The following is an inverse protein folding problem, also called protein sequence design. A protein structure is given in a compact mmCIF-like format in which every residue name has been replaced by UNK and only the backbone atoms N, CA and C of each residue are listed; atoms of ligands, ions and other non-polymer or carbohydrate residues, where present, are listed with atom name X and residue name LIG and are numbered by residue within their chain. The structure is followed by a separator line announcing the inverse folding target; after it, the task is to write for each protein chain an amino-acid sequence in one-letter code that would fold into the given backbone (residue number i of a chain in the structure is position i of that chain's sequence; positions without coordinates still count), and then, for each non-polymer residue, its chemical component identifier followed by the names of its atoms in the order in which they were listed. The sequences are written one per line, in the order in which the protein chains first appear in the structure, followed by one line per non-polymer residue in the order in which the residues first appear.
data_IF_930369650359
#
_entry.id   IF_930369650359
#
_cell.length_a   1.000
_cell.length_b   1.000
_cell.length_c   1.000
_cell.angle_alpha   90.00
_cell.angle_beta   90.00
_cell.angle_gamma   90.00
#
_symmetry.space_group_name_H-M   'P 1'
#
loop_
_entity.id
_entity.type
_entity.pdbx_description
1 polymer ?
#
# COMPACT_ATOMS: atom_id res chain seq x y z
N UNK A 1 -9.73 47.44 -49.99
CA UNK A 1 -8.18 47.69 -50.36
C UNK A 1 -7.82 46.55 -49.78
N UNK A 2 -7.54 45.65 -50.85
CA UNK A 2 -6.45 44.26 -51.32
C UNK A 2 -5.38 44.52 -50.56
N UNK A 3 -4.02 43.27 -49.59
CA UNK A 3 -2.81 43.23 -49.66
C UNK A 3 -2.88 42.01 -48.60
N UNK A 4 -2.69 40.85 -49.99
CA UNK A 4 -2.20 39.62 -48.84
C UNK A 4 -0.51 39.74 -48.78
N UNK A 5 0.39 38.23 -48.51
CA UNK A 5 1.74 38.81 -47.65
C UNK A 5 2.93 38.41 -48.28
N UNK A 6 3.79 38.46 -47.62
CA UNK A 6 4.85 37.45 -48.09
C UNK A 6 5.21 35.99 -46.83
N UNK A 7 5.54 35.19 -48.07
CA UNK A 7 5.82 33.92 -47.31
C UNK A 7 7.26 33.36 -47.40
N UNK A 8 7.43 32.83 -46.13
CA UNK A 8 8.42 31.54 -46.39
C UNK A 8 10.30 31.47 -46.14
N UNK A 9 10.46 31.76 -44.39
CA UNK A 9 11.83 30.84 -45.58
C UNK A 9 12.45 29.49 -43.88
N UNK A 10 12.21 28.61 -44.76
CA UNK A 10 12.70 26.72 -44.27
C UNK A 10 13.67 26.86 -43.62
N UNK A 11 14.31 26.27 -42.58
CA UNK A 11 15.49 25.23 -42.71
C UNK A 11 15.95 25.62 -41.15
N UNK A 12 15.93 23.99 -40.45
CA UNK A 12 15.99 22.81 -40.67
C UNK A 12 17.08 22.39 -39.98
N UNK A 13 16.73 20.87 -39.63
CA UNK A 13 17.20 20.23 -38.13
C UNK A 13 18.43 19.73 -37.48
N UNK A 14 19.01 19.89 -36.59
CA UNK A 14 20.40 19.04 -36.60
C UNK A 14 20.30 18.71 -34.84
N UNK A 15 20.47 17.59 -35.05
CA UNK A 15 21.57 16.16 -33.66
C UNK A 15 21.09 15.91 -32.49
N UNK A 16 20.41 14.98 -32.29
CA UNK A 16 21.44 14.06 -31.83
C UNK A 16 21.95 14.56 -30.59
N UNK A 17 21.15 13.74 -29.52
CA UNK A 17 22.34 13.19 -28.22
C UNK A 17 21.14 11.80 -27.88
N UNK A 18 22.19 10.92 -27.97
CA UNK A 18 21.79 9.50 -26.86
C UNK A 18 22.18 9.83 -25.88
N UNK A 19 21.36 9.51 -24.75
CA UNK A 19 21.84 8.76 -23.45
C UNK A 19 20.62 7.43 -23.11
N UNK A 20 21.09 6.28 -24.03
CA UNK A 20 20.44 5.35 -22.90
C UNK A 20 20.95 4.74 -22.14
N UNK A 21 20.67 5.12 -20.94
CA UNK A 21 20.67 4.47 -19.51
C UNK A 21 19.90 3.58 -19.11
N UNK A 22 20.89 2.12 -19.93
CA UNK A 22 20.33 0.39 -19.71
C UNK A 22 20.87 -0.16 -18.31
N UNK A 23 19.92 -0.01 -17.60
CA UNK A 23 19.74 -1.06 -16.18
C UNK A 23 20.00 -2.50 -16.82
N UNK A 24 20.72 -2.78 -16.75
CA UNK A 24 20.89 -4.12 -17.03
C UNK A 24 20.15 -5.48 -15.62
N UNK A 25 19.34 -6.00 -15.84
CA UNK A 25 18.93 -7.00 -15.19
C UNK A 25 20.51 -8.21 -14.97
N UNK A 26 20.80 -8.16 -13.62
CA UNK A 26 21.37 -9.27 -12.92
C UNK A 26 20.86 -10.50 -12.58
N UNK A 27 20.69 -11.59 -13.36
CA UNK A 27 20.21 -12.86 -12.97
C UNK A 27 21.37 -13.77 -13.09
N UNK A 28 21.82 -14.31 -12.58
CA UNK A 28 22.82 -15.29 -12.16
C UNK A 28 22.62 -16.70 -11.49
N UNK A 29 22.11 -17.10 -12.38
CA UNK A 29 22.21 -19.06 -12.01
C UNK A 29 23.51 -19.31 -11.46
N UNK A 30 23.34 -20.30 -10.17
CA UNK A 30 24.42 -21.10 -10.28
C UNK A 30 23.55 -22.84 -10.20
N UNK A 31 23.81 -22.89 -11.49
CA UNK A 31 23.32 -24.42 -11.62
C UNK A 31 24.65 -25.34 -12.66
N UNK A 32 25.08 -26.21 -12.13
CA UNK A 32 26.07 -27.39 -12.80
C UNK A 32 27.22 -27.00 -13.11
N UNK A 33 27.64 -28.28 -12.38
CA UNK A 33 29.37 -28.90 -12.66
C UNK A 33 30.30 -29.10 -12.04
N UNK A 34 29.85 -30.00 -11.19
CA UNK A 34 31.03 -31.16 -10.71
C UNK A 34 30.69 -32.61 -10.47
N UNK A 35 30.93 -33.21 -12.16
CA UNK A 35 30.61 -34.42 -12.07
C UNK A 35 31.70 -35.58 -11.58
N UNK A 36 31.98 -36.06 -10.89
CA UNK A 36 32.42 -37.15 -10.75
C UNK A 36 31.72 -38.82 -10.89
N UNK A 37 31.78 -39.15 -11.50
CA UNK A 37 31.34 -40.76 -11.39
C UNK A 37 32.49 -41.79 -10.96
N UNK A 38 32.05 -42.14 -9.84
CA UNK A 38 32.41 -43.49 -9.47
C UNK A 38 31.78 -44.54 -8.13
N UNK A 39 31.08 -45.60 -8.77
CA UNK A 39 31.12 -46.65 -7.19
C UNK A 39 30.13 -46.03 -6.50
N UNK A 40 29.50 -46.70 -5.78
CA UNK A 40 28.36 -47.60 -5.15
C UNK A 40 28.97 -49.32 -4.85
N UNK A 41 28.91 -50.06 -3.98
CA UNK A 41 27.88 -49.75 -3.01
C UNK A 41 28.54 -50.06 -1.19
N UNK A 42 27.86 -49.27 -0.32
CA UNK A 42 28.34 -49.68 0.91
C UNK A 42 27.45 -48.68 1.91
N UNK A 43 26.09 -49.77 2.80
CA UNK A 43 25.46 -48.59 3.35
C UNK A 43 26.04 -48.25 4.71
N UNK A 44 25.87 -46.67 4.89
CA UNK A 44 26.34 -45.64 5.89
C UNK A 44 25.19 -46.46 7.36
N UNK A 45 26.15 -47.39 8.41
CA UNK A 45 25.39 -47.35 9.05
C UNK A 45 25.51 -45.86 10.26
N UNK A 46 24.54 -45.69 10.41
CA UNK A 46 24.20 -44.25 10.78
C UNK A 46 24.96 -44.28 12.54
N UNK A 47 25.52 -43.66 13.14
CA UNK A 47 26.82 -43.19 14.09
C UNK A 47 25.38 -42.49 14.68
N UNK A 48 25.33 -42.09 15.78
CA UNK A 48 24.21 -41.48 16.63
C UNK A 48 25.37 -40.31 16.95
N UNK A 49 24.99 -39.25 16.67
CA UNK A 49 25.65 -38.10 16.69
C UNK A 49 25.21 -37.41 18.70
N UNK A 50 25.36 -38.23 19.41
CA UNK A 50 24.93 -37.78 20.42
C UNK A 50 25.84 -37.90 21.94
N UNK A 51 27.70 -37.58 20.93
CA UNK A 51 28.62 -37.02 22.52
C UNK A 51 29.31 -35.81 21.83
N UNK A 52 29.10 -34.81 20.63
CA UNK A 52 29.87 -33.77 20.52
C UNK A 52 29.13 -32.35 21.02
N UNK A 53 29.87 -31.95 21.94
CA UNK A 53 29.32 -30.33 22.80
C UNK A 53 29.12 -29.25 21.58
N UNK A 54 28.23 -29.13 21.71
CA UNK A 54 27.84 -28.00 20.52
C UNK A 54 27.09 -28.28 19.21
N UNK A 55 26.26 -29.18 19.43
CA UNK A 55 24.96 -29.80 18.24
C UNK A 55 23.56 -29.77 19.25
N UNK A 56 23.09 -28.67 19.22
CA UNK A 56 21.64 -28.53 19.51
C UNK A 56 20.81 -29.97 18.36
N UNK A 57 20.13 -30.19 18.96
CA UNK A 57 19.50 -31.33 18.51
C UNK A 57 18.67 -30.31 17.33
N UNK A 58 18.12 -30.84 15.75
CA UNK A 58 16.64 -30.19 15.46
C UNK A 58 15.54 -30.11 16.33
N UNK A 59 14.83 -28.95 16.48
CA UNK A 59 13.91 -28.67 17.63
C UNK A 59 13.12 -29.79 16.74
N UNK A 60 12.81 -30.88 17.26
CA UNK A 60 11.43 -31.97 16.62
C UNK A 60 10.00 -30.94 15.66
N UNK A 61 9.50 -30.76 15.14
CA UNK A 61 8.52 -30.15 14.51
C UNK A 61 7.18 -30.66 15.19
N UNK A 62 6.67 -29.96 15.84
CA UNK A 62 5.49 -30.84 16.26
C UNK A 62 4.88 -31.38 15.52
N UNK A 63 4.61 -32.79 15.47
CA UNK A 63 3.47 -33.90 14.85
C UNK A 63 2.81 -33.01 14.79
N UNK A 64 2.09 -32.29 13.79
CA UNK A 64 1.21 -32.01 13.01
C UNK A 64 0.80 -33.12 12.19
N UNK A 65 -0.03 -34.04 12.45
CA UNK A 65 -0.99 -35.20 11.31
C UNK A 65 -0.73 -34.75 10.22
N UNK A 66 0.13 -35.13 9.20
CA UNK A 66 -0.47 -34.64 7.71
C UNK A 66 -2.14 -34.92 7.84
N UNK A 67 -2.57 -33.79 6.81
CA UNK A 67 -4.03 -34.14 6.58
C UNK A 67 -4.11 -34.99 5.81
N UNK A 68 -5.29 -35.61 5.63
CA UNK A 68 -5.31 -36.91 4.47
C UNK A 68 -5.15 -36.16 3.36
N UNK A 69 -4.44 -36.43 2.21
CA UNK A 69 -4.25 -36.22 1.08
C UNK A 69 -3.47 -35.30 0.77
N UNK A 70 -2.41 -34.44 1.40
CA UNK A 70 -1.71 -33.32 1.53
C UNK A 70 -0.60 -33.74 1.47
N UNK A 71 0.46 -33.62 1.00
CA UNK A 71 1.89 -33.39 0.37
C UNK A 71 2.62 -33.44 2.07
N UNK A 72 3.77 -33.93 2.65
CA UNK A 72 4.33 -33.85 3.81
C UNK A 72 4.52 -32.04 4.06
N UNK A 73 5.02 -31.42 2.83
CA UNK A 73 5.32 -29.78 2.81
C UNK A 73 3.81 -29.07 2.53
N UNK A 74 2.40 -29.79 2.72
CA UNK A 74 1.55 -28.83 2.09
C UNK A 74 1.40 -27.05 2.94
N UNK A 75 1.55 -27.13 3.66
CA UNK A 75 1.37 -25.69 4.29
C UNK A 75 2.22 -24.88 3.91
N UNK A 76 3.28 -25.00 3.39
CA UNK A 76 4.50 -24.10 2.46
C UNK A 76 4.43 -24.21 1.29
N UNK A 77 3.38 -24.97 0.61
CA UNK A 77 3.07 -24.55 -0.61
C UNK A 77 1.92 -24.04 -0.90
N UNK A 78 1.16 -24.24 0.01
CA UNK A 78 0.19 -22.96 0.28
C UNK A 78 0.26 -21.63 0.48
N UNK A 79 1.05 -21.24 1.38
CA UNK A 79 1.58 -20.32 1.60
C UNK A 79 2.20 -19.40 0.36
N UNK A 80 2.91 -20.42 -0.24
CA UNK A 80 3.84 -20.28 -1.83
C UNK A 80 2.85 -19.82 -2.43
N UNK A 81 1.95 -20.69 -2.49
CA UNK A 81 0.75 -20.00 -3.16
C UNK A 81 -0.38 -19.10 -2.82
N UNK A 82 -0.78 -18.94 -1.95
CA UNK A 82 -0.77 -17.88 -1.47
C UNK A 82 0.28 -15.98 -1.67
N UNK A 83 0.78 -16.45 -1.47
CA UNK A 83 2.07 -15.10 -1.56
C UNK A 83 1.87 -14.76 -3.35
N UNK A 84 2.17 -15.72 -4.14
CA UNK A 84 2.09 -15.59 -5.15
C UNK A 84 1.06 -15.18 -6.26
N UNK A 85 0.06 -15.47 -5.76
CA UNK A 85 -1.68 -15.01 -5.99
C UNK A 85 -2.14 -13.25 -5.25
N UNK A 86 -1.52 -13.10 -4.30
CA UNK A 86 -1.46 -11.79 -3.56
C UNK A 86 -0.06 -10.78 -4.17
N UNK A 87 0.96 -10.86 -4.87
CA UNK A 87 1.90 -10.20 -5.53
C UNK A 87 1.33 -9.68 -6.75
N UNK A 88 -0.16 -11.53 -7.27
CA UNK A 88 -0.61 -10.74 -8.62
C UNK A 88 -1.96 -9.84 -8.19
N UNK A 89 -2.24 -9.08 -6.73
CA UNK A 89 -3.43 -8.72 -6.55
C UNK A 89 -2.63 -7.29 -6.52
N UNK A 90 -1.47 -7.05 -6.38
CA UNK A 90 -0.69 -6.13 -6.04
C UNK A 90 -0.29 -5.25 -7.68
N UNK A 91 -0.74 -5.76 -8.24
CA UNK A 91 -0.25 -5.23 -10.10
C UNK A 91 -1.77 -5.03 -10.29
N UNK A 92 -2.87 -5.20 -9.64
CA UNK A 92 -3.91 -4.93 -10.28
C UNK A 92 -4.05 -2.87 -10.16
N UNK A 93 -4.85 -2.36 -10.89
CA UNK A 93 -4.81 -1.48 -11.61
C UNK A 93 -6.16 -0.21 -10.91
N UNK A 94 -7.09 -1.42 -9.97
CA UNK A 94 -8.56 -1.13 -9.80
C UNK A 94 -8.57 -0.92 -8.56
N UNK A 95 -9.18 0.05 -7.69
CA UNK A 95 -9.23 0.18 -6.31
C UNK A 95 -9.79 -0.97 -5.70
N UNK A 96 -10.66 -1.23 -6.31
CA UNK A 96 -11.51 -2.91 -6.08
C UNK A 96 -11.47 -4.40 -6.77
N UNK A 97 -10.16 -4.72 -6.57
CA UNK A 97 -9.63 -5.76 -7.52
C UNK A 97 -10.66 -6.98 -7.24
N UNK A 98 -11.62 -7.74 -8.14
CA UNK A 98 -12.13 -9.03 -7.54
C UNK A 98 -10.95 -10.71 -7.15
N UNK A 99 -11.62 -10.80 -6.12
CA UNK A 99 -10.22 -11.72 -5.99
C UNK A 99 -9.31 -11.80 -5.16
N UNK A 100 -9.01 -10.69 -4.40
CA UNK A 100 -8.33 -9.49 -4.10
C UNK A 100 -8.04 -9.16 -2.71
N UNK A 101 -7.45 -9.01 -1.52
CA UNK A 101 -7.45 -8.48 -0.30
C UNK A 101 -7.58 -7.09 0.00
N UNK A 102 -7.02 -6.48 -0.96
CA UNK A 102 -6.86 -4.87 -0.85
C UNK A 102 -8.86 -3.66 -1.65
N UNK A 103 -9.32 -3.71 -1.01
CA UNK A 103 -10.23 -3.13 -1.16
C UNK A 103 -10.48 -1.80 -0.71
N UNK A 104 -10.55 -0.50 -1.65
CA UNK A 104 -11.42 0.79 -1.15
C UNK A 104 -12.60 1.31 -1.51
N UNK A 105 -13.20 1.84 -0.92
CA UNK A 105 -14.42 2.26 -1.37
C UNK A 105 -14.08 3.72 -1.61
N UNK A 106 -13.23 3.91 -2.50
CA UNK A 106 -12.97 5.32 -3.63
C UNK A 106 -14.27 5.18 -4.87
N UNK A 107 -14.39 6.10 -5.21
CA UNK A 107 -14.90 7.10 -6.52
C UNK A 107 -14.52 6.38 -7.73
N UNK A 108 -14.75 6.37 -8.84
CA UNK A 108 -14.42 5.55 -10.37
C UNK A 108 -12.68 6.10 -10.27
N UNK A 109 -12.14 5.44 -9.95
CA UNK A 109 -10.67 6.18 -10.03
C UNK A 109 -9.87 5.80 -11.21
N UNK A 110 -9.36 6.34 -11.92
CA UNK A 110 -8.89 6.61 -13.75
C UNK A 110 -7.42 5.69 -13.30
N UNK A 111 -6.64 5.51 -12.12
CA UNK A 111 -5.74 5.00 -12.27
C UNK A 111 -5.41 4.90 -10.54
N UNK A 112 -5.15 3.06 -10.77
CA UNK A 112 -4.70 2.89 -9.28
C UNK A 112 -3.22 2.28 -9.43
N UNK A 113 -2.54 2.05 -8.28
CA UNK A 113 -1.11 1.72 -8.55
C UNK A 113 -1.02 1.62 -6.94
N UNK A 114 -0.73 -0.09 -6.54
CA UNK A 114 -1.14 -0.53 -5.39
C UNK A 114 0.59 -0.94 -4.78
N UNK A 115 0.92 -0.61 -4.24
CA UNK A 115 2.79 -1.29 -3.26
C UNK A 115 2.32 -1.93 -2.22
N UNK A 116 2.78 -3.10 -2.29
CA UNK A 116 2.98 -4.37 -1.27
C UNK A 116 4.26 -3.08 -0.26
N UNK A 117 3.28 -3.56 1.11
CA UNK A 117 4.93 -2.54 2.17
C UNK A 117 5.40 -4.10 2.88
N UNK A 118 6.89 -3.61 3.25
CA UNK A 118 7.12 -4.76 4.24
C UNK A 118 7.04 -6.30 3.85
N UNK A 119 6.76 -7.27 4.60
CA UNK A 119 7.31 -8.78 3.90
C UNK A 119 5.35 -9.31 3.90
N UNK A 120 4.96 -9.35 3.32
CA UNK A 120 3.20 -9.75 3.92
C UNK A 120 3.35 -11.00 3.95
N UNK A 121 2.37 -11.51 4.66
CA UNK A 121 1.95 -13.12 5.08
C UNK A 121 3.38 -14.05 5.35
N UNK A 122 4.43 -13.35 5.73
CA UNK A 122 5.67 -13.63 6.53
C UNK A 122 5.40 -14.74 7.84
N UNK A 123 4.78 -14.55 8.45
CA UNK A 123 3.91 -15.21 9.44
C UNK A 123 2.66 -15.96 9.04
N UNK A 124 2.43 -16.23 8.06
CA UNK A 124 1.14 -16.69 7.14
C UNK A 124 0.77 -18.07 7.67
N UNK A 125 -0.07 -18.68 8.51
CA UNK A 125 -0.83 -20.10 8.45
C UNK A 125 -1.65 -20.48 7.85
N UNK A 126 -1.66 -21.97 7.28
CA UNK A 126 -2.53 -22.41 6.50
C UNK A 126 -3.18 -23.02 7.44
N UNK A 127 -4.44 -24.10 7.20
CA UNK A 127 -5.14 -24.57 8.03
C UNK A 127 -6.37 -25.08 7.21
N UNK A 128 -6.05 -26.51 6.77
CA UNK A 128 -6.33 -27.58 6.15
C UNK A 128 -8.03 -27.89 6.64
N UNK A 129 -9.04 -27.51 5.71
CA UNK A 129 -10.60 -27.47 6.03
C UNK A 129 -10.24 -29.01 7.34
N UNK A 130 -11.44 -28.63 8.17
CA UNK A 130 -12.06 -30.14 9.27
C UNK A 130 -12.56 -30.97 8.32
N UNK A 131 -12.31 -32.18 8.37
CA UNK A 131 -12.90 -33.51 8.15
C UNK A 131 -14.31 -33.58 9.02
N UNK A 132 -15.29 -33.00 7.81
CA UNK A 132 -16.69 -32.83 8.54
C UNK A 132 -17.11 -34.44 8.11
N UNK A 133 -17.78 -35.35 9.38
CA UNK A 133 -18.45 -36.70 9.41
C UNK A 133 -19.50 -36.68 8.36
N UNK A 134 -19.17 -37.74 7.41
CA UNK A 134 -20.40 -38.17 6.54
C UNK A 134 -20.49 -36.77 5.15
N UNK A 135 -19.55 -36.13 5.17
CA UNK A 135 -19.05 -35.14 3.91
C UNK A 135 -18.07 -35.97 3.48
N UNK A 136 -18.05 -35.93 2.10
CA UNK A 136 -16.80 -36.02 1.51
C UNK A 136 -16.11 -34.71 1.58
N UNK A 137 -15.35 -34.59 2.47
CA UNK A 137 -14.34 -33.16 2.67
C UNK A 137 -13.86 -33.36 1.37
N UNK A 138 -13.87 -31.72 0.92
CA UNK A 138 -13.29 -31.67 -0.37
C UNK A 138 -11.74 -32.25 0.77
N UNK A 139 -11.05 -32.87 -0.33
CA UNK A 139 -10.02 -33.55 0.63
C UNK A 139 -8.56 -32.50 -0.52
N UNK A 140 -7.98 -31.81 0.67
CA UNK A 140 -7.21 -30.93 -0.14
C UNK A 140 -7.57 -29.45 0.45
N UNK A 141 -8.99 -29.18 0.68
CA UNK A 141 -8.99 -27.32 0.87
C UNK A 141 -8.20 -26.93 1.91
N UNK A 142 -7.58 -25.66 1.55
CA UNK A 142 -6.97 -24.92 2.47
C UNK A 142 -6.96 -23.74 2.69
N UNK A 143 -7.16 -23.18 3.97
CA UNK A 143 -7.15 -21.53 4.08
C UNK A 143 -5.92 -21.02 4.35
N UNK A 144 -5.59 -20.54 3.84
CA UNK A 144 -4.02 -19.49 4.29
C UNK A 144 -4.69 -18.03 4.84
N UNK A 145 -4.36 -18.13 6.69
CA UNK A 145 -3.76 -16.52 7.35
C UNK A 145 -2.79 -15.82 6.94
N UNK A 146 -3.02 -14.41 6.72
CA UNK A 146 -1.64 -13.82 7.36
C UNK A 146 -2.01 -12.28 7.20
N UNK A 147 -0.80 -11.39 7.88
CA UNK A 147 -0.61 -10.25 8.11
C UNK A 147 -0.36 -9.41 6.41
N UNK A 148 -1.20 -8.44 6.40
CA UNK A 148 -0.52 -7.73 4.83
C UNK A 148 -0.78 -5.96 5.20
N UNK A 149 -0.27 -6.21 4.00
CA UNK A 149 -0.33 -4.18 4.41
C UNK A 149 0.18 -3.56 3.01
N UNK A 150 -0.75 -2.87 2.68
CA UNK A 150 -0.19 -2.23 1.05
C UNK A 150 -0.81 -0.59 1.04
N UNK A 151 -0.17 0.31 0.38
CA UNK A 151 -0.61 1.41 -0.08
C UNK A 151 -1.14 1.63 -1.48
N UNK A 152 -2.05 2.23 -1.63
CA UNK A 152 -1.94 2.99 -3.06
C UNK A 152 -1.98 4.26 -3.23
N UNK A 153 -1.65 4.49 -4.59
CA UNK A 153 -1.72 6.08 -5.38
C UNK A 153 -2.64 6.10 -6.31
N UNK A 154 -3.81 6.72 -6.34
CA UNK A 154 -4.72 6.60 -7.28
C UNK A 154 -5.30 8.02 -7.79
N UNK A 155 -6.02 7.96 -8.66
CA UNK A 155 -6.74 9.41 -9.58
C UNK A 155 -8.14 9.33 -9.84
N UNK A 156 -8.72 10.71 -9.87
CA UNK A 156 -9.90 10.12 -10.39
C UNK A 156 -10.53 11.38 -10.88
N UNK A 157 -11.82 11.11 -11.94
CA UNK A 157 -11.92 12.15 -12.40
C UNK A 157 -12.17 13.74 -12.19
N UNK A 158 -11.57 14.67 -13.20
CA UNK A 158 -11.58 15.99 -12.15
C UNK A 158 -10.75 16.63 -11.46
N UNK A 159 -9.68 15.88 -11.16
CA UNK A 159 -8.64 15.82 -10.41
C UNK A 159 -7.58 16.00 -11.22
N UNK A 160 -6.62 17.11 -10.63
CA UNK A 160 -5.70 17.49 -11.76
C UNK A 160 -3.81 17.84 -11.11
N UNK A 161 -4.13 17.49 -9.19
CA UNK A 161 -3.05 18.56 -8.67
C UNK A 161 -2.37 17.13 -8.23
N UNK A 162 -2.79 16.43 -7.62
CA UNK A 162 -1.73 15.02 -7.08
C UNK A 162 -2.29 14.06 -7.31
N UNK A 163 -2.24 12.41 -7.24
CA UNK A 163 -3.13 11.26 -6.80
C UNK A 163 -3.07 11.21 -5.32
N UNK A 164 -4.52 10.90 -4.89
CA UNK A 164 -4.62 10.41 -3.39
C UNK A 164 -3.83 9.26 -3.29
N UNK A 165 -3.87 9.24 -1.91
CA UNK A 165 -2.41 8.40 -1.32
C UNK A 165 -3.41 7.43 0.29
N UNK A 166 -4.16 6.51 0.12
CA UNK A 166 -4.98 5.64 0.68
C UNK A 166 -3.57 4.50 1.21
N UNK A 167 -4.31 3.58 2.56
CA UNK A 167 -3.79 2.21 3.10
C UNK A 167 -4.90 1.39 3.51
N UNK A 168 -4.36 0.36 2.98
CA UNK A 168 -5.19 -1.03 3.33
C UNK A 168 -4.14 -2.17 4.10
N UNK A 169 -4.73 -2.54 5.62
CA UNK A 169 -4.00 -3.58 6.16
C UNK A 169 -4.90 -4.70 6.91
N UNK A 170 -4.14 -5.35 7.78
CA UNK A 170 -5.03 -6.49 8.52
C UNK A 170 -4.88 -7.58 7.84
N UNK A 171 -5.60 -8.38 8.16
CA UNK A 171 -5.71 -10.57 8.26
C UNK A 171 -6.35 -10.53 6.60
N UNK A 172 -5.22 -11.18 5.85
CA UNK A 172 -5.49 -11.90 4.70
C UNK A 172 -6.48 -13.25 4.56
N UNK A 173 -7.28 -13.64 4.24
CA UNK A 173 -7.29 -15.18 4.50
C UNK A 173 -7.82 -15.49 2.60
N UNK A 174 -6.89 -16.58 2.23
CA UNK A 174 -6.81 -16.84 0.91
C UNK A 174 -7.58 -18.37 0.61
N UNK A 175 -8.76 -18.88 0.86
CA UNK A 175 -8.40 -20.57 0.20
C UNK A 175 -8.47 -21.20 -0.97
N UNK A 176 -8.34 -22.21 -0.88
CA UNK A 176 -7.89 -23.30 -2.37
C UNK A 176 -8.12 -24.12 -2.32
N UNK A 177 -7.59 -25.27 -3.17
CA UNK A 177 -7.76 -26.49 -3.14
C UNK A 177 -6.34 -27.32 -3.77
N UNK A 178 -5.88 -28.18 -3.58
CA UNK A 178 -5.46 -29.46 -3.67
C UNK A 178 -5.59 -30.08 -4.74
N UNK A 179 -4.90 -30.36 -6.29
CA UNK A 179 -5.88 -31.21 -7.30
C UNK A 179 -4.78 -32.18 -6.88
N UNK A 180 -3.77 -32.73 -6.20
CA UNK A 180 -2.49 -34.27 -6.09
C UNK A 180 -1.22 -33.41 -6.69
N UNK A 181 -1.30 -32.12 -7.18
CA UNK A 181 -0.07 -31.35 -7.70
C UNK A 181 0.38 -29.99 -7.09
N UNK A 182 -0.60 -29.18 -7.32
CA UNK A 182 -0.29 -27.95 -6.64
C UNK A 182 -1.71 -27.23 -5.84
N UNK A 183 -1.35 -26.44 -5.54
CA UNK A 183 -2.86 -25.89 -5.09
C UNK A 183 -3.33 -24.88 -6.11
N UNK A 184 -4.91 -25.22 -6.24
CA UNK A 184 -5.34 -24.16 -7.25
C UNK A 184 -5.96 -23.41 -6.83
N UNK A 185 -6.97 -22.54 -7.94
CA UNK A 185 -8.30 -21.62 -7.13
C UNK A 185 -7.72 -20.89 -5.90
N UNK A 186 -7.01 -20.52 -5.99
CA UNK A 186 -6.38 -19.77 -4.64
C UNK A 186 -7.46 -18.56 -4.65
N UNK A 187 -8.11 -18.32 -3.66
CA UNK A 187 -9.88 -16.90 -3.92
C UNK A 187 -9.47 -16.28 -2.37
N UNK A 188 -8.96 -15.03 -2.51
CA UNK A 188 -9.23 -13.87 -1.33
C UNK A 188 -10.49 -13.78 -0.69
N UNK A 189 -10.75 -13.68 0.33
CA UNK A 189 -11.49 -12.51 0.62
C UNK A 189 -11.71 -11.23 0.72
N UNK A 190 -12.94 -10.62 -0.05
CA UNK A 190 -12.92 -8.97 -0.11
C UNK A 190 -12.78 -8.18 0.79
N UNK A 191 -12.82 -8.90 2.01
CA UNK A 191 -12.99 -7.93 3.05
C UNK A 191 -11.38 -8.19 4.28
N UNK A 192 -11.19 -7.98 5.44
CA UNK A 192 -10.67 -8.38 6.81
C UNK A 192 -10.98 -9.00 7.19
N UNK A 193 -10.49 -10.43 7.25
CA UNK A 193 -10.38 -11.89 7.53
C UNK A 193 -9.97 -12.15 8.91
N UNK A 194 -9.93 -10.84 9.90
CA UNK A 194 -10.17 -10.86 10.90
C UNK A 194 -11.42 -11.40 11.65
N UNK A 195 -12.72 -11.02 10.77
CA UNK A 195 -13.85 -11.12 11.10
C UNK A 195 -14.63 -12.60 10.75
N UNK A 196 -13.93 -13.52 10.26
CA UNK A 196 -14.27 -14.99 9.47
C UNK A 196 -13.48 -16.00 10.79
N UNK A 197 -14.61 -16.51 10.93
CA UNK A 197 -14.60 -17.41 11.58
C UNK A 197 -14.24 -18.95 11.00
N UNK A 198 -13.51 -19.85 11.94
CA UNK A 198 -12.50 -19.73 12.87
C UNK A 198 -11.37 -19.15 11.91
N UNK A 199 -11.10 -18.11 12.40
CA UNK A 199 -9.54 -17.14 12.24
C UNK A 199 -8.58 -17.92 12.98
N UNK A 200 -7.25 -18.64 13.11
CA UNK A 200 -6.40 -18.64 13.63
C UNK A 200 -6.10 -17.50 14.54
N UNK A 201 -5.33 -17.63 15.42
CA UNK A 201 -5.19 -16.54 16.42
C UNK A 201 -3.49 -16.20 15.63
N UNK A 202 -3.30 -15.03 14.73
CA UNK A 202 -2.19 -14.58 14.22
C UNK A 202 -1.82 -13.43 14.98
N UNK A 203 -0.38 -13.52 15.42
CA UNK A 203 0.20 -11.77 16.16
C UNK A 203 -0.02 -10.46 15.35
N UNK A 204 -0.63 -9.99 16.17
CA UNK A 204 -0.90 -8.41 15.58
C UNK A 204 0.67 -8.34 14.81
N UNK A 205 0.00 -6.62 14.74
CA UNK A 205 1.36 -6.15 13.91
C UNK A 205 2.19 -5.61 14.94
N UNK A 206 3.58 -5.65 15.14
CA UNK A 206 4.25 -5.13 15.89
C UNK A 206 4.64 -3.45 15.00
N UNK A 207 4.68 -2.21 16.35
CA UNK A 207 5.13 -0.95 16.24
C UNK A 207 6.73 -1.14 16.10
N UNK A 208 7.18 -0.48 14.84
CA UNK A 208 8.72 -0.62 14.30
C UNK A 208 9.49 -0.01 15.62
N UNK A 209 9.90 -0.69 16.14
CA UNK A 209 10.72 -0.14 17.23
C UNK A 209 12.06 0.69 16.92
N UNK A 210 12.39 1.01 15.98
CA UNK A 210 13.48 1.78 15.33
C UNK A 210 12.30 3.14 15.01
N UNK A 211 11.00 3.02 15.24
CA UNK A 211 10.05 4.54 14.90
C UNK A 211 9.99 5.26 15.95
N UNK A 212 10.57 5.97 16.74
CA UNK A 212 10.49 6.97 17.46
C UNK A 212 8.79 7.96 16.98
N UNK A 213 7.97 7.94 18.05
CA UNK A 213 6.55 9.31 18.01
C UNK A 213 7.66 10.55 17.45
N UNK A 214 8.66 11.01 17.93
CA UNK A 214 9.24 12.38 17.00
C UNK A 214 9.67 12.60 15.61
N UNK A 215 10.07 11.11 15.19
CA UNK A 215 10.06 10.81 14.10
C UNK A 215 8.81 11.11 13.10
N UNK A 216 7.44 10.24 13.83
CA UNK A 216 6.22 10.54 13.11
C UNK A 216 5.50 11.99 12.87
N UNK A 217 5.69 12.50 13.99
CA UNK A 217 5.34 13.87 14.72
C UNK A 217 5.77 15.06 12.96
N UNK A 218 7.29 14.42 13.12
CA UNK A 218 8.24 15.33 12.11
C UNK A 218 7.83 15.14 10.81
N UNK A 219 7.40 14.15 10.34
CA UNK A 219 6.46 13.23 9.32
C UNK A 219 5.28 14.16 8.92
N UNK A 220 4.64 14.60 10.12
CA UNK A 220 2.93 15.10 9.87
C UNK A 220 3.16 16.35 9.77
N UNK A 221 4.08 17.13 10.64
CA UNK A 221 4.62 18.66 10.19
C UNK A 221 4.87 18.58 8.74
N UNK A 222 6.02 18.16 8.35
CA UNK A 222 6.67 18.01 6.81
C UNK A 222 5.01 18.22 6.26
N UNK A 223 3.94 17.15 6.30
CA UNK A 223 3.07 17.00 5.45
C UNK A 223 2.03 18.44 5.55
N UNK A 224 1.97 18.85 6.74
CA UNK A 224 0.97 20.32 7.13
C UNK A 224 1.80 21.23 6.03
N UNK A 225 3.29 21.02 6.27
CA UNK A 225 3.64 22.38 5.73
C UNK A 225 3.85 22.42 4.14
N UNK A 226 4.23 20.89 3.37
CA UNK A 226 3.72 20.44 1.84
C UNK A 226 2.07 21.04 1.34
N UNK A 227 1.26 20.61 2.52
CA UNK A 227 -0.47 21.00 1.99
C UNK A 227 -0.34 22.06 2.09
N UNK A 228 0.57 23.11 2.81
CA UNK A 228 0.10 25.04 2.58
C UNK A 228 0.72 24.87 1.42
N UNK A 229 1.82 24.29 0.94
CA UNK A 229 2.47 24.75 -0.20
C UNK A 229 1.83 24.76 -1.62
N UNK A 230 1.24 23.86 -1.49
CA UNK A 230 0.19 23.17 -2.77
C UNK A 230 -0.27 24.53 -3.16
N UNK A 231 -0.35 24.61 -4.90
CA UNK A 231 -1.26 25.36 -5.74
C UNK A 231 -2.57 24.45 -5.46
N UNK A 232 -3.14 25.97 -5.30
CA UNK A 232 -5.12 25.58 -4.70
C UNK A 232 -5.67 25.41 -6.26
N UNK A 233 -6.94 24.22 -6.26
CA UNK A 233 -7.00 23.71 -7.31
C UNK A 233 -7.91 24.63 -7.47
N UNK A 234 -8.23 25.80 -8.68
CA UNK A 234 -8.92 26.55 -8.79
C UNK A 234 -10.16 26.24 -9.98
N UNK A 235 -10.71 25.22 -9.29
CA UNK A 235 -12.15 24.20 -10.18
C UNK A 235 -13.49 25.05 -9.60
N UNK A 236 -14.68 24.18 -9.91
CA UNK A 236 -15.87 24.58 -9.97
C UNK A 236 -16.58 24.05 -8.37
N UNK A 237 -15.47 22.57 -8.02
CA UNK A 237 -16.04 22.02 -7.37
C UNK A 237 -15.41 22.32 -5.16
N UNK A 238 -15.02 23.84 -5.15
CA UNK A 238 -14.12 24.02 -4.05
C UNK A 238 -12.32 24.11 -3.46
N UNK A 239 -11.91 24.43 -2.88
CA UNK A 239 -10.41 24.48 -2.50
C UNK A 239 -10.04 23.42 -1.66
N UNK A 240 -10.61 21.71 -2.36
CA UNK A 240 -9.67 20.80 -1.82
C UNK A 240 -8.72 19.89 -2.59
N UNK A 241 -7.63 19.77 -1.48
CA UNK A 241 -6.33 19.16 -1.90
C UNK A 241 -6.51 18.18 -1.77
N UNK A 242 -6.19 16.92 -2.30
CA UNK A 242 -6.17 15.80 -1.98
C UNK A 242 -4.86 15.29 -0.59
N UNK A 243 -5.51 14.37 0.27
CA UNK A 243 -4.95 14.19 1.56
C UNK A 243 -3.96 15.31 2.35
N UNK A 244 -4.99 16.30 2.20
CA UNK A 244 -4.84 17.29 3.14
C UNK A 244 -5.96 17.78 3.65
N UNK A 245 -6.43 18.48 4.96
CA UNK A 245 -7.23 18.28 5.89
C UNK A 245 -7.67 19.82 5.15
N UNK A 246 -7.07 20.96 4.72
CA UNK A 246 -8.09 21.83 4.52
C UNK A 246 -8.48 22.08 3.03
N UNK A 247 -10.04 22.38 3.36
CA UNK A 247 -10.69 22.91 2.24
C UNK A 247 -11.75 23.87 2.02
N UNK A 248 -11.88 24.62 1.67
CA UNK A 248 -13.06 25.93 1.43
C UNK A 248 -13.86 25.85 0.51
N UNK A 249 -14.96 26.45 1.06
CA UNK A 249 -16.07 26.64 -0.20
C UNK A 249 -15.80 27.84 -0.64
N UNK A 250 -15.69 28.21 -2.27
CA UNK A 250 -15.45 29.24 -2.61
C UNK A 250 -17.40 29.06 -3.38
N UNK A 251 -17.19 30.93 -2.84
CA UNK A 251 -18.56 31.27 -2.99
C UNK A 251 -19.02 31.74 -4.77
N UNK A 252 -18.14 31.47 -5.80
CA UNK A 252 -18.21 31.55 -6.92
C UNK A 252 -17.19 30.64 -8.27
N UNK A 253 -17.18 29.94 -8.80
CA UNK A 253 -16.69 29.11 -9.55
C UNK A 253 -16.26 30.27 -10.31
N UNK A 254 -14.59 30.34 -10.74
CA UNK A 254 -14.20 30.72 -12.12
C UNK A 254 -13.85 32.63 -12.05
N UNK A 255 -14.02 32.40 -10.24
CA UNK A 255 -13.57 34.05 -10.08
C UNK A 255 -12.45 33.67 -9.42
N UNK A 256 -11.94 32.61 -8.48
CA UNK A 256 -10.87 32.86 -8.35
C UNK A 256 -9.55 32.99 -8.83
N UNK A 257 -8.61 33.96 -8.68
CA UNK A 257 -7.87 33.71 -9.85
C UNK A 257 -5.96 33.60 -8.58
N UNK A 258 -6.05 33.97 -7.65
CA UNK A 258 -5.11 33.09 -6.78
C UNK A 258 -5.41 32.44 -5.15
N UNK A 259 -4.82 31.67 -5.05
CA UNK A 259 -5.43 31.29 -3.27
C UNK A 259 -3.96 30.48 -3.19
N UNK A 260 -3.74 30.63 -1.53
CA UNK A 260 -2.65 30.30 -0.83
C UNK A 260 -3.36 29.95 0.84
N UNK A 261 -2.61 29.13 1.50
CA UNK A 261 -2.70 28.24 2.88
C UNK A 261 -1.72 28.64 3.31
N UNK A 262 -1.86 29.04 4.09
CA UNK A 262 -0.66 29.26 5.90
C UNK A 262 -1.38 28.71 7.03
N UNK A 263 -0.24 28.05 7.24
CA UNK A 263 -0.01 27.37 8.56
C UNK A 263 0.39 28.54 9.97
N UNK A 264 -1.34 28.64 10.55
CA UNK A 264 -1.04 29.18 11.62
C UNK A 264 -1.11 28.79 13.23
N UNK A 265 -0.89 27.36 13.62
CA UNK A 265 -0.67 26.72 14.62
C UNK A 265 0.14 26.10 14.35
N UNK A 266 1.06 25.51 15.76
CA UNK A 266 1.56 24.02 15.20
C UNK A 266 1.08 22.78 15.13
N UNK A 267 0.92 22.09 14.43
CA UNK A 267 -0.57 20.85 14.27
C UNK A 267 -0.06 19.77 15.02
N UNK A 268 1.14 19.69 15.58
CA UNK A 268 2.11 18.65 16.23
C UNK A 268 1.74 18.43 17.89
N UNK A 269 2.09 20.33 18.12
CA UNK A 269 1.35 20.40 19.24
C UNK A 269 0.45 20.01 19.98
N UNK A 270 0.72 18.80 21.19
CA UNK A 270 -0.07 17.78 21.90
C UNK A 270 -0.84 17.30 21.13
N UNK A 271 -0.47 16.80 19.86
CA UNK A 271 -1.01 15.69 18.95
C UNK A 271 -0.43 14.12 19.59
N UNK A 272 -1.29 13.57 19.30
CA UNK A 272 -1.18 12.28 19.95
C UNK A 272 -0.73 11.20 18.84
N UNK A 273 0.43 10.20 19.43
CA UNK A 273 0.76 8.92 18.23
C UNK A 273 0.36 7.49 18.80
N UNK A 274 -0.83 7.21 17.60
CA UNK A 274 -0.92 6.06 18.54
C UNK A 274 -0.47 4.96 17.00
N UNK A 275 -0.30 3.27 17.15
CA UNK A 275 0.06 2.46 16.57
C UNK A 275 -0.83 1.84 16.66
N UNK A 276 -1.71 1.26 15.29
CA UNK A 276 -2.94 0.23 14.89
C UNK A 276 -2.33 -0.94 15.00
N UNK A 277 -2.50 -1.57 15.89
CA UNK A 277 -1.79 -3.14 15.65
C UNK A 277 -2.60 -4.23 15.03
N UNK A 278 -3.73 -4.04 14.43
CA UNK A 278 -4.77 -4.56 14.20
C UNK A 278 -4.27 -4.04 12.04
N UNK A 279 -4.48 -3.35 12.03
CA UNK A 279 -4.40 -2.90 10.44
C UNK A 279 -2.56 -2.39 10.13
N UNK A 280 -1.75 -2.13 10.92
CA UNK A 280 -0.42 -2.01 10.83
C UNK A 280 0.25 -0.47 10.53
N UNK A 281 -0.29 0.46 10.69
CA UNK A 281 -0.31 1.75 10.36
C UNK A 281 -0.13 3.00 11.84
N UNK A 282 0.89 3.91 11.38
CA UNK A 282 1.02 4.84 12.60
C UNK A 282 -0.39 5.67 12.24
N UNK A 283 -1.31 6.31 13.33
CA UNK A 283 -2.27 7.08 13.33
C UNK A 283 -1.64 8.40 14.06
N UNK A 284 -1.92 9.68 13.88
CA UNK A 284 -1.69 10.70 14.18
C UNK A 284 -3.09 12.32 14.63
N UNK A 285 -3.57 11.77 16.22
CA UNK A 285 -5.01 12.86 16.37
C UNK A 285 -3.74 14.06 16.85
N UNK A 286 -4.78 15.11 16.47
CA UNK A 286 -4.04 16.42 16.63
C UNK A 286 -5.26 17.66 16.33
N UNK A 287 -4.78 18.18 16.37
CA UNK A 287 -5.45 20.11 16.15
C UNK A 287 -4.53 21.28 14.67
N UNK A 288 -5.68 21.40 13.89
CA UNK A 288 -4.46 22.33 13.35
C UNK A 288 -5.78 24.05 12.98
N UNK A 289 -4.99 24.85 12.55
CA UNK A 289 -5.69 26.04 11.88
C UNK A 289 -4.82 26.59 10.82
N UNK A 290 -5.15 26.61 9.52
CA UNK A 290 -4.61 27.36 8.65
C UNK A 290 -5.79 28.44 8.17
N UNK A 291 -4.97 29.48 7.41
CA UNK A 291 -5.51 30.69 6.73
C UNK A 291 -5.96 30.27 5.34
N UNK A 292 -6.72 30.94 4.77
CA UNK A 292 -6.92 31.07 2.96
C UNK A 292 -6.72 32.95 2.77
N UNK A 293 -5.66 32.63 1.91
CA UNK A 293 -5.46 33.86 1.50
C UNK A 293 -6.00 33.75 0.31
N UNK A 294 -6.76 34.09 -0.65
CA UNK A 294 -7.80 34.51 -2.19
C UNK A 294 -7.50 35.89 -2.38
N UNK A 295 -7.69 35.71 -3.95
CA UNK A 295 -8.12 37.09 -4.34
C UNK A 295 -9.21 36.22 -5.51
N UNK A 296 -10.45 36.94 -6.49
CA UNK A 296 -11.56 37.38 -7.15
C UNK A 296 -11.54 38.42 -8.02
N UNK A 297 -11.96 37.64 -9.07
CA UNK A 297 -12.42 39.00 -9.87
C UNK A 297 -13.54 38.16 -10.75
N UNK A 298 -14.80 38.63 -11.24
CA UNK A 298 -16.00 38.31 -11.77
C UNK A 298 -16.50 38.92 -13.13
N UNK A 299 -15.28 39.75 -13.74
CA UNK A 299 -15.32 40.30 -15.02
C UNK A 299 -16.17 41.88 -14.77
N UNK A 300 -16.79 42.12 -13.70
CA UNK A 300 -17.14 42.90 -13.00
C UNK A 300 -16.36 44.19 -12.37
N UNK A 301 -15.77 45.00 -12.90
CA UNK A 301 -15.19 45.70 -12.43
C UNK A 301 -15.33 46.58 -10.97
N UNK A 302 -17.14 46.79 -11.02
CA UNK A 302 -18.05 47.47 -10.02
C UNK A 302 -18.04 46.57 -8.32
N UNK A 303 -18.15 45.24 -9.22
CA UNK A 303 -18.44 43.95 -8.26
C UNK A 303 -17.76 44.06 -6.64
N UNK A 304 -18.39 44.23 -5.59
CA UNK A 304 -17.82 44.17 -4.18
C UNK A 304 -17.46 42.65 -3.86
N UNK A 305 -17.25 42.17 -4.33
CA UNK A 305 -16.57 40.94 -4.58
C UNK A 305 -15.80 40.68 -5.24
N UNK A 306 -14.72 41.41 -5.65
CA UNK A 306 -13.56 41.25 -6.44
C UNK A 306 -12.85 41.83 -5.24
N UNK A 307 -10.97 41.46 -5.22
CA UNK A 307 -10.19 41.93 -4.43
C UNK A 307 -9.45 40.72 -4.05
N UNK A 308 -8.95 41.35 -2.34
CA UNK A 308 -7.93 40.17 -1.93
C UNK A 308 -9.54 39.50 -0.45
N UNK A 309 -9.68 38.26 -0.43
CA UNK A 309 -10.59 37.66 0.72
C UNK A 309 -9.04 36.78 1.84
N UNK A 310 -10.21 36.61 2.52
CA UNK A 310 -9.42 35.79 3.86
C UNK A 310 -10.77 34.87 4.20
N UNK A 311 -9.98 33.34 4.57
CA UNK A 311 -10.97 32.19 4.87
C UNK A 311 -9.75 31.92 5.54
N UNK A 312 -10.42 30.46 6.76
CA UNK A 312 -9.88 30.16 7.86
C UNK A 312 -10.24 28.31 7.03
N UNK A 313 -9.70 27.39 7.85
CA UNK A 313 -9.90 25.88 8.13
C UNK A 313 -8.86 25.73 9.26
N UNK A 314 -9.81 24.80 10.53
CA UNK A 314 -9.62 24.53 11.69
C UNK A 314 -10.20 23.39 12.06
N UNK A 315 -9.58 22.67 12.74
CA UNK A 315 -10.57 21.60 13.55
C UNK A 315 -9.26 20.46 13.98
N UNK A 316 -10.00 19.76 14.59
CA UNK A 316 -9.24 18.33 14.55
C UNK A 316 -8.47 17.57 13.38
N UNK A 317 -7.90 16.67 13.52
CA UNK A 317 -7.35 15.64 12.52
C UNK A 317 -6.60 14.81 12.37
N UNK A 318 -6.96 13.14 12.22
CA UNK A 318 -6.13 12.26 11.79
C UNK A 318 -5.62 12.39 10.84
N UNK A 319 -3.96 11.89 10.94
CA UNK A 319 -2.89 11.52 10.19
C UNK A 319 -2.53 10.28 9.55
N UNK A 320 -2.68 9.65 8.82
CA UNK A 320 -2.35 8.27 8.48
C UNK A 320 -0.52 8.11 7.99
N UNK A 321 -0.13 7.11 8.84
CA UNK A 321 1.14 6.98 7.92
C UNK A 321 1.86 5.30 8.35
N UNK A 322 2.57 5.08 6.62
CA UNK A 322 2.86 3.86 6.92
C UNK A 322 4.59 3.77 6.99
N UNK A 323 4.90 2.58 6.82
CA UNK A 323 6.40 2.19 7.65
C UNK A 323 7.04 1.26 6.48
N UNK A 324 7.78 1.60 5.95
CA UNK A 324 8.29 0.60 4.30
C UNK A 324 9.51 -0.06 5.03
N UNK A 325 9.85 -0.06 6.06
CA UNK A 325 10.94 -0.79 6.52
C UNK A 325 12.26 0.36 6.74
N UNK A 326 12.21 1.11 5.99
CA UNK A 326 13.31 2.24 5.97
C UNK A 326 12.93 3.91 6.09
N UNK A 327 11.60 4.17 5.56
CA UNK A 327 11.27 5.77 6.05
C UNK A 327 10.39 5.54 6.35
N UNK A 328 9.46 6.59 6.80
CA UNK A 328 8.10 7.09 7.51
C UNK A 328 7.57 7.52 6.03
N UNK A 329 5.94 7.26 5.44
CA UNK A 329 5.72 7.94 4.78
C UNK A 329 4.13 8.38 5.27
N UNK A 330 3.77 9.68 4.89
CA UNK A 330 2.63 10.12 5.36
C UNK A 330 1.92 10.00 3.93
N UNK A 331 0.65 9.28 4.22
CA UNK A 331 -0.62 9.06 3.05
C UNK A 331 -1.80 9.75 2.88
N UNK A 332 -1.87 10.11 4.07
CA UNK A 332 -3.46 11.82 4.52
C UNK A 332 -3.02 11.97 5.57
N UNK A 333 -3.63 13.35 5.89
CA UNK A 333 -4.80 13.61 6.58
C UNK A 333 -5.63 14.45 6.71
N UNK A 334 -6.79 13.76 7.12
CA UNK A 334 -7.94 13.75 6.93
C UNK A 334 -8.54 14.52 8.11
N UNK A 335 -10.02 15.91 7.96
CA UNK A 335 -10.06 16.35 8.81
C UNK A 335 -11.37 14.97 9.36
N UNK A 336 -12.33 14.99 10.11
CA UNK A 336 -13.09 14.48 10.54
C UNK A 336 -14.31 15.21 9.92
#
# INVERSE_FOLDING_TARGET
MTAHPPTAATNGPLRRGLLAVAVAVAACALAAGCSSNLTEPGTPTAMPCASLPGCTPPIPLPSTSVPPGLPLDWSVQAIRATTVAFLTCAQSTSLQPPNCPQSLAAGEALTAHWRVLNRPLDYAVAVPAPAQPGVATAAGQVTVFGLYQMDVSYTIGGQSLRPFLDYVGGIAAATMTWDGHSFQNVQFLSSDAAAAEPAPNLPPFARPTEVADAAVLTAVKAGFTDCATLAVPLTAGGLAIPNCPQSAAVIQVGTVTSAQWTLTSDPVQGALVSFDTAHGNFAVTGNYHMDLHYTTTNGNALSPDNGPHTGKASGNYTATLDWDGHQLKLLKIAAP
#
